data_IF_342039028358
#
_entry.id   IF_342039028358
#
_cell.length_a   1.000
_cell.length_b   1.000
_cell.length_c   1.000
_cell.angle_alpha   90.00
_cell.angle_beta   90.00
_cell.angle_gamma   90.00
#
_symmetry.space_group_name_H-M   'P 1'
#
loop_
_entity.id
_entity.type
_entity.pdbx_description
1 polymer ?
#
# COMPACT_ATOMS: atom_id res chain seq x y z
N UNK A 1 38.84 21.97 16.68
CA UNK A 1 37.78 20.80 17.46
C UNK A 1 38.61 20.20 18.46
N UNK A 2 38.25 20.04 20.07
CA UNK A 2 38.66 19.06 21.24
C UNK A 2 39.06 17.95 20.69
N UNK A 3 39.76 17.47 21.15
CA UNK A 3 40.15 16.35 21.15
C UNK A 3 39.13 15.26 21.70
N UNK A 4 39.02 15.86 22.56
CA UNK A 4 37.75 15.08 23.81
C UNK A 4 36.23 14.82 23.00
N UNK A 5 35.94 15.86 22.08
CA UNK A 5 34.88 15.98 21.37
C UNK A 5 34.58 15.19 21.05
N UNK A 6 35.82 14.94 19.70
CA UNK A 6 36.26 14.01 18.66
C UNK A 6 36.05 12.74 19.02
N UNK A 7 36.36 12.07 20.52
CA UNK A 7 36.25 10.80 20.64
C UNK A 7 35.30 10.50 21.39
N UNK A 8 34.97 11.80 21.74
CA UNK A 8 32.73 11.38 22.24
C UNK A 8 32.29 11.16 21.25
N UNK A 9 32.24 11.79 20.21
CA UNK A 9 31.24 11.93 19.06
C UNK A 9 31.20 10.57 18.79
N UNK A 10 32.65 9.95 18.02
CA UNK A 10 32.86 8.79 17.14
C UNK A 10 32.33 7.64 18.10
N UNK A 11 32.49 7.94 19.82
CA UNK A 11 32.52 6.76 20.67
C UNK A 11 31.00 6.44 20.61
N UNK A 12 29.83 7.48 20.80
CA UNK A 12 28.46 7.65 20.45
C UNK A 12 27.94 6.93 19.41
N UNK A 13 28.67 7.57 18.26
CA UNK A 13 28.09 6.98 17.01
C UNK A 13 28.26 5.28 16.43
N UNK A 14 29.73 4.81 17.01
CA UNK A 14 29.84 3.73 16.94
C UNK A 14 29.05 2.53 17.52
N UNK A 15 28.49 3.26 18.95
CA UNK A 15 27.80 2.80 19.55
C UNK A 15 25.87 2.67 19.23
N UNK A 16 25.64 3.60 18.09
CA UNK A 16 24.24 3.31 17.42
C UNK A 16 23.95 2.28 16.31
N UNK A 17 22.63 1.97 16.61
CA UNK A 17 22.52 0.67 15.76
C UNK A 17 22.04 1.53 14.44
N UNK A 18 22.24 0.95 13.34
CA UNK A 18 21.58 0.86 11.87
C UNK A 18 22.27 2.13 11.42
N UNK A 19 23.35 2.41 11.45
CA UNK A 19 24.10 3.57 11.52
C UNK A 19 25.17 3.01 10.05
N UNK A 20 24.86 3.34 8.91
CA UNK A 20 25.28 3.53 7.22
C UNK A 20 26.50 3.09 7.72
N UNK A 21 27.63 2.42 7.19
CA UNK A 21 29.03 2.08 6.96
C UNK A 21 29.39 1.85 5.84
N UNK A 22 30.21 2.74 4.61
CA UNK A 22 30.63 1.97 3.55
C UNK A 22 31.22 0.69 3.39
N UNK A 23 31.41 -0.65 2.45
CA UNK A 23 31.43 -1.45 2.44
C UNK A 23 33.06 -1.77 2.69
N UNK A 24 33.65 -1.06 2.77
CA UNK A 24 34.93 -1.34 2.85
C UNK A 24 35.30 -1.94 4.33
N UNK A 25 34.29 -1.91 5.27
CA UNK A 25 33.83 -2.40 6.66
C UNK A 25 33.18 -3.59 6.62
N UNK A 26 32.84 -3.82 5.53
CA UNK A 26 31.72 -4.89 5.60
C UNK A 26 32.44 -6.51 5.15
N UNK A 27 33.57 -6.97 6.08
CA UNK A 27 33.84 -8.38 5.54
C UNK A 27 33.04 -8.84 6.71
N UNK A 28 32.44 -8.38 7.65
CA UNK A 28 31.98 -8.96 8.92
C UNK A 28 31.17 -7.75 9.89
N UNK A 29 29.76 -8.21 10.40
CA UNK A 29 29.30 -7.26 11.39
C UNK A 29 30.43 -6.10 11.53
N UNK A 30 30.85 -5.30 11.49
CA UNK A 30 31.95 -4.40 12.08
C UNK A 30 31.70 -4.19 13.78
N UNK A 31 32.76 -4.76 14.57
CA UNK A 31 33.29 -4.22 16.29
C UNK A 31 32.85 -2.87 16.53
N UNK A 32 32.09 -2.51 17.41
CA UNK A 32 32.04 -1.23 17.76
C UNK A 32 33.68 -0.68 17.55
N UNK A 33 34.47 -0.96 17.95
CA UNK A 33 36.17 -0.88 18.25
C UNK A 33 36.04 -0.28 16.82
N UNK A 34 35.91 -1.26 15.99
CA UNK A 34 36.01 -1.12 14.37
C UNK A 34 35.57 0.17 13.51
N UNK A 35 33.82 0.15 14.14
CA UNK A 35 33.19 1.49 14.05
C UNK A 35 33.98 2.75 14.24
N UNK A 36 34.05 2.61 15.23
CA UNK A 36 34.46 4.25 16.10
C UNK A 36 36.21 4.54 15.53
N UNK A 37 37.19 3.96 14.63
CA UNK A 37 38.49 3.96 14.05
C UNK A 37 38.14 4.48 13.03
N UNK A 38 37.40 4.15 12.14
CA UNK A 38 36.62 4.49 10.95
C UNK A 38 36.14 5.90 10.94
N UNK A 39 35.01 6.49 12.03
CA UNK A 39 34.62 7.15 12.22
C UNK A 39 35.48 8.41 12.70
N UNK A 40 36.87 8.20 13.73
CA UNK A 40 37.89 8.82 13.98
C UNK A 40 38.87 9.32 12.33
N UNK A 41 39.09 8.11 12.10
CA UNK A 41 39.97 8.29 10.59
C UNK A 41 38.72 10.02 9.44
N UNK A 42 37.98 9.80 9.19
CA UNK A 42 37.16 10.21 8.61
C UNK A 42 37.06 11.64 9.39
N UNK A 43 36.62 11.86 10.55
CA UNK A 43 36.35 13.27 10.76
C UNK A 43 37.71 13.83 10.70
N UNK A 44 38.73 13.30 11.30
CA UNK A 44 40.63 14.15 10.86
C UNK A 44 40.77 14.26 9.84
N UNK A 45 40.45 13.26 8.41
CA UNK A 45 40.82 13.79 7.52
C UNK A 45 39.86 14.34 6.84
N UNK A 46 38.72 14.53 6.70
CA UNK A 46 37.40 15.39 6.29
C UNK A 46 36.74 15.68 6.57
N UNK A 47 35.91 16.25 7.52
CA UNK A 47 34.88 17.18 8.21
C UNK A 47 33.83 17.48 7.56
N UNK A 48 33.69 18.07 6.41
CA UNK A 48 32.87 18.13 5.28
C UNK A 48 32.23 16.94 5.45
N UNK A 49 33.01 15.93 4.93
CA UNK A 49 31.99 14.51 4.09
C UNK A 49 31.94 14.08 5.70
N UNK A 50 32.09 14.42 6.58
CA UNK A 50 31.54 13.61 7.98
C UNK A 50 30.59 14.00 8.13
N UNK A 51 29.97 15.18 8.19
CA UNK A 51 28.99 15.95 8.89
C UNK A 51 27.93 15.65 7.46
N UNK A 52 28.43 15.82 6.15
CA UNK A 52 27.23 14.86 5.09
C UNK A 52 26.66 13.87 5.47
N UNK A 53 27.72 12.83 5.89
CA UNK A 53 27.07 11.36 6.16
C UNK A 53 26.44 11.39 7.51
N UNK A 54 26.89 11.48 8.76
CA UNK A 54 26.71 11.63 10.10
C UNK A 54 26.04 12.56 10.78
N UNK A 55 25.86 14.20 9.93
CA UNK A 55 25.61 15.25 10.57
C UNK A 55 23.99 15.02 10.88
N UNK A 56 23.10 14.53 10.40
CA UNK A 56 22.16 13.95 10.89
C UNK A 56 21.65 13.69 12.42
N UNK A 57 22.16 12.47 12.44
CA UNK A 57 22.48 11.99 14.20
C UNK A 57 23.53 12.64 14.78
N UNK A 58 24.08 13.89 14.79
CA UNK A 58 24.79 14.84 15.66
C UNK A 58 23.64 15.36 16.71
N UNK A 59 24.03 15.63 17.90
CA UNK A 59 23.19 16.27 18.85
C UNK A 59 23.64 17.75 18.57
N UNK A 60 22.79 18.85 19.15
CA UNK A 60 23.05 20.31 18.65
C UNK A 60 24.21 20.98 19.42
N UNK A 61 24.96 20.46 20.52
CA UNK A 61 25.93 20.68 21.43
C UNK A 61 27.03 20.12 20.52
N UNK A 62 27.06 18.42 19.78
CA UNK A 62 28.10 18.01 19.10
C UNK A 62 28.24 18.90 17.78
N UNK A 63 27.21 19.55 17.66
CA UNK A 63 27.42 20.55 16.33
C UNK A 63 27.59 21.55 16.53
N UNK A 64 27.80 21.92 17.24
CA UNK A 64 29.04 23.95 18.42
C UNK A 64 30.23 23.30 18.28
N UNK A 65 30.67 22.00 18.41
CA UNK A 65 32.41 21.26 18.39
C UNK A 65 32.64 21.77 17.27
N UNK A 66 31.74 21.69 16.02
CA UNK A 66 32.44 22.22 14.73
C UNK A 66 32.65 23.35 14.13
N UNK A 67 32.01 24.75 14.92
CA UNK A 67 31.99 25.94 14.64
C UNK A 67 33.52 26.73 14.53
N UNK A 68 34.32 25.55 14.98
CA UNK A 68 35.71 26.11 15.53
C UNK A 68 36.23 26.08 13.57
N UNK A 69 35.64 24.59 12.83
CA UNK A 69 36.19 24.49 11.77
C UNK A 69 34.85 25.18 10.39
N UNK A 70 33.94 26.50 11.17
CA UNK A 70 33.54 27.28 9.77
C UNK A 70 34.35 28.24 9.00
N UNK A 71 35.78 28.07 9.14
CA UNK A 71 36.59 28.67 8.08
C UNK A 71 36.07 28.06 6.59
N UNK A 72 35.49 26.78 6.52
CA UNK A 72 35.87 26.06 5.60
C UNK A 72 34.53 26.26 5.14
N UNK A 73 34.31 27.01 3.63
CA UNK A 73 32.68 27.09 3.30
C UNK A 73 31.99 25.63 2.86
N UNK A 74 32.72 24.58 3.24
CA UNK A 74 31.80 23.13 3.36
C UNK A 74 31.22 23.12 4.79
N UNK A 75 31.91 22.69 5.14
CA UNK A 75 31.70 22.64 6.88
C UNK A 75 30.83 24.14 7.36
N UNK A 76 30.75 25.22 7.06
CA UNK A 76 29.54 26.13 6.90
C UNK A 76 28.96 25.98 6.58
N UNK A 77 28.82 25.56 5.19
CA UNK A 77 27.16 24.70 4.57
C UNK A 77 26.54 23.84 5.37
N UNK A 78 27.16 22.96 5.66
CA UNK A 78 26.64 21.64 6.20
C UNK A 78 26.26 22.01 7.44
N UNK A 79 26.71 22.80 8.25
CA UNK A 79 25.83 22.78 9.85
C UNK A 79 24.62 24.00 9.45
N UNK A 80 24.69 25.06 8.88
CA UNK A 80 23.75 25.82 8.30
C UNK A 80 22.47 24.53 7.70
N UNK A 81 22.73 23.66 7.01
CA UNK A 81 22.03 22.89 6.50
C UNK A 81 21.20 21.80 7.36
N UNK A 82 21.97 21.43 8.56
CA UNK A 82 21.56 20.66 9.44
C UNK A 82 20.57 21.59 10.62
N UNK A 83 21.09 22.88 10.88
CA UNK A 83 20.23 23.64 11.66
C UNK A 83 19.32 24.35 10.87
N UNK A 84 18.89 24.12 9.88
CA UNK A 84 17.62 24.57 9.31
C UNK A 84 17.12 23.38 8.69
N UNK A 85 17.11 22.23 9.21
CA UNK A 85 16.62 20.89 9.34
C UNK A 85 16.18 20.88 10.65
N UNK A 86 16.47 20.92 11.68
CA UNK A 86 16.27 20.48 13.03
C UNK A 86 15.42 21.55 13.62
N UNK A 87 16.07 22.78 13.12
CA UNK A 87 15.01 24.31 13.44
C UNK A 87 14.88 25.39 12.41
N UNK A 88 13.73 25.03 11.87
CA UNK A 88 13.32 25.50 10.51
C UNK A 88 12.98 26.86 11.26
N UNK A 89 13.24 28.40 10.69
CA UNK A 89 12.64 29.31 11.12
C UNK A 89 11.23 29.56 10.27
N UNK A 90 10.13 30.12 10.95
CA UNK A 90 8.64 29.94 10.82
C UNK A 90 8.54 30.46 8.91
N UNK A 91 9.56 31.56 9.13
CA UNK A 91 9.61 31.31 7.30
C UNK A 91 9.77 30.65 6.55
N UNK A 92 10.67 29.67 6.69
CA UNK A 92 11.48 28.93 5.78
C UNK A 92 10.68 27.92 5.75
N UNK A 93 10.27 27.36 7.18
CA UNK A 93 8.53 26.35 7.10
C UNK A 93 7.84 27.04 6.34
N UNK A 94 7.05 27.86 6.29
CA UNK A 94 5.81 28.64 5.20
C UNK A 94 6.85 28.46 4.28
N UNK A 95 7.95 28.78 3.61
CA UNK A 95 8.22 28.74 2.43
C UNK A 95 7.94 27.20 1.69
N UNK A 96 8.73 25.84 2.24
CA UNK A 96 8.45 24.85 2.31
C UNK A 96 7.40 24.19 2.02
N UNK A 97 6.11 25.00 2.91
CA UNK A 97 4.52 24.68 2.56
C UNK A 97 4.21 24.71 1.58
N UNK A 98 4.19 25.98 1.48
CA UNK A 98 4.04 27.20 -0.16
C UNK A 98 4.58 26.12 -1.45
N UNK A 99 6.11 25.60 -1.35
CA UNK A 99 6.70 24.87 -2.25
C UNK A 99 5.71 23.43 -2.61
N UNK A 100 5.45 22.63 -1.43
CA UNK A 100 4.83 21.25 -1.57
C UNK A 100 3.50 21.65 -1.92
N UNK A 101 2.68 23.25 -1.84
CA UNK A 101 1.29 23.25 -2.12
C UNK A 101 1.41 23.20 -3.66
N UNK A 102 2.08 24.32 -4.03
CA UNK A 102 2.53 24.41 -5.58
C UNK A 102 3.04 23.57 -6.34
N UNK A 103 3.76 22.36 -5.60
CA UNK A 103 4.42 21.24 -6.39
C UNK A 103 2.90 20.43 -6.82
N UNK A 104 1.91 20.31 -5.60
CA UNK A 104 0.44 19.32 -5.72
C UNK A 104 -0.31 20.10 -6.58
N UNK A 105 -0.02 21.66 -6.83
CA UNK A 105 -1.41 22.19 -7.71
C UNK A 105 -0.94 22.63 -8.73
N UNK A 106 0.70 22.23 -9.26
CA UNK A 106 0.69 22.14 -10.88
C UNK A 106 0.89 20.62 -11.20
N UNK A 107 1.23 19.61 -10.32
CA UNK A 107 0.98 18.21 -10.79
C UNK A 107 -0.42 18.13 -11.29
N UNK A 108 -1.78 18.60 -10.03
CA UNK A 108 -3.14 18.06 -10.25
C UNK A 108 -3.49 19.18 -11.76
N UNK A 109 -3.18 20.08 -11.70
CA UNK A 109 -3.35 20.76 -12.98
C UNK A 109 -2.62 20.25 -14.28
N UNK A 110 -1.74 19.68 -14.32
CA UNK A 110 -0.92 18.37 -15.33
C UNK A 110 -2.03 17.19 -15.56
N UNK A 111 -2.79 16.47 -14.41
CA UNK A 111 -3.73 15.87 -14.51
C UNK A 111 -5.16 16.22 -15.16
N UNK A 112 -5.48 17.25 -14.80
CA UNK A 112 -6.63 18.17 -15.35
C UNK A 112 -6.46 18.04 -17.01
N UNK A 113 -5.40 18.75 -17.09
CA UNK A 113 -5.04 18.85 -18.60
C UNK A 113 -4.83 17.68 -19.76
N UNK A 114 -4.13 16.64 -18.68
CA UNK A 114 -3.95 14.99 -19.71
C UNK A 114 -5.71 14.50 -19.48
N UNK A 115 -6.65 14.72 -18.70
CA UNK A 115 -7.67 14.49 -18.86
C UNK A 115 -7.79 12.71 -18.71
N UNK A 116 -7.52 12.31 -18.16
CA UNK A 116 -7.14 10.47 -18.58
C UNK A 116 -7.55 10.37 -16.75
N UNK A 117 -6.42 10.98 -15.64
CA UNK A 117 -6.61 10.61 -14.03
C UNK A 117 -8.32 11.04 -14.11
N UNK A 118 -8.87 11.83 -14.28
CA UNK A 118 -10.31 11.97 -13.72
C UNK A 118 -11.33 11.84 -15.13
N UNK A 119 -11.43 11.09 -15.70
CA UNK A 119 -12.18 10.29 -17.09
C UNK A 119 -12.90 9.28 -15.77
N UNK A 120 -14.18 8.84 -16.40
CA UNK A 120 -14.95 8.01 -15.48
C UNK A 120 -14.44 6.43 -15.52
N UNK A 121 -13.83 6.06 -16.72
CA UNK A 121 -13.55 4.78 -16.58
C UNK A 121 -12.36 5.09 -15.80
N UNK A 122 -11.48 5.72 -15.29
CA UNK A 122 -9.85 6.10 -14.53
C UNK A 122 -10.25 5.90 -13.19
N UNK A 123 -11.46 6.35 -12.82
CA UNK A 123 -11.58 7.19 -11.72
C UNK A 123 -12.58 5.35 -11.31
N UNK A 124 -13.29 4.35 -11.73
CA UNK A 124 -13.85 3.66 -11.77
C UNK A 124 -12.38 2.35 -11.57
N UNK A 125 -11.66 2.10 -12.08
CA UNK A 125 -10.80 1.31 -11.84
C UNK A 125 -10.09 1.43 -10.35
N UNK A 126 -9.22 2.88 -10.41
CA UNK A 126 -8.86 2.89 -9.01
C UNK A 126 -9.43 3.23 -7.94
N UNK A 127 -10.59 4.05 -8.17
CA UNK A 127 -11.98 3.97 -6.34
C UNK A 127 -12.82 3.42 -6.61
N UNK A 128 -13.16 2.01 -7.02
CA UNK A 128 -14.74 1.82 -7.40
C UNK A 128 -15.70 2.17 -6.46
N UNK A 129 -15.42 2.44 -5.23
CA UNK A 129 -16.26 2.55 -4.22
C UNK A 129 -17.09 3.94 -4.47
N UNK A 130 -15.97 5.05 -4.44
CA UNK A 130 -15.98 6.42 -5.15
C UNK A 130 -16.95 6.74 -6.10
N UNK A 131 -16.36 5.62 -7.37
CA UNK A 131 -17.04 6.17 -8.06
C UNK A 131 -18.41 5.36 -8.36
N UNK A 132 -18.87 4.02 -7.30
CA UNK A 132 -20.24 3.96 -7.62
C UNK A 132 -21.43 4.86 -6.84
N UNK A 133 -20.40 5.74 -5.84
CA UNK A 133 -21.59 6.76 -4.95
C UNK A 133 -22.04 7.25 -5.77
N UNK A 134 -20.91 8.15 -6.48
CA UNK A 134 -21.35 9.16 -7.03
C UNK A 134 -21.47 9.27 -8.56
N UNK A 135 -21.44 7.81 -9.39
CA UNK A 135 -21.50 7.92 -10.53
C UNK A 135 -22.39 6.83 -10.87
N UNK A 136 -22.10 5.93 -10.47
CA UNK A 136 -22.42 4.22 -10.57
C UNK A 136 -23.71 4.00 -9.91
N UNK A 137 -24.25 4.46 -9.09
CA UNK A 137 -25.61 4.26 -8.83
C UNK A 137 -26.60 4.83 -9.36
N UNK A 138 -26.23 6.31 -10.12
CA UNK A 138 -27.01 6.84 -10.84
C UNK A 138 -27.11 6.23 -12.68
N UNK A 139 -26.03 5.22 -13.13
CA UNK A 139 -26.32 4.81 -13.84
C UNK A 139 -27.19 3.77 -14.52
N UNK A 140 -27.44 3.62 -15.17
CA UNK A 140 -29.06 3.12 -16.09
C UNK A 140 -28.78 1.67 -16.03
N UNK A 141 -29.48 0.66 -14.87
CA UNK A 141 -29.87 -0.56 -15.31
C UNK A 141 -29.57 -1.16 -16.37
N UNK A 142 -29.88 -0.36 -17.64
CA UNK A 142 -29.78 -0.95 -19.33
C UNK A 142 -28.37 -1.21 -19.54
N UNK A 143 -27.10 -0.22 -19.38
CA UNK A 143 -25.95 -0.67 -19.23
C UNK A 143 -24.91 -1.69 -18.56
N UNK A 144 -26.17 -2.59 -17.24
CA UNK A 144 -25.63 -3.82 -16.93
C UNK A 144 -26.35 -5.10 -17.32
N UNK A 145 -27.03 -4.81 -18.66
CA UNK A 145 -27.59 -6.13 -19.08
C UNK A 145 -25.80 -7.39 -18.94
N UNK A 146 -27.00 -8.51 -18.48
CA UNK A 146 -26.24 -9.93 -18.56
C UNK A 146 -25.55 -10.04 -20.03
N UNK A 147 -25.88 -10.06 -21.16
CA UNK A 147 -25.80 -10.00 -23.03
C UNK A 147 -25.97 -8.72 -23.34
N UNK A 148 -25.04 -7.98 -23.74
CA UNK A 148 -25.22 -7.21 -25.13
C UNK A 148 -25.29 -7.76 -26.49
N UNK A 149 -25.91 -7.20 -27.28
CA UNK A 149 -26.65 -7.62 -28.94
C UNK A 149 -25.26 -7.98 -29.35
N UNK A 150 -24.49 -8.84 -29.91
CA UNK A 150 -23.67 -8.86 -30.80
C UNK A 150 -22.00 -8.85 -29.99
N UNK A 151 -22.48 -9.00 -28.56
CA UNK A 151 -20.56 -9.53 -27.53
C UNK A 151 -20.39 -11.25 -27.92
N UNK A 152 -19.00 -11.45 -27.99
CA UNK A 152 -19.28 -12.81 -27.90
C UNK A 152 -19.28 -13.37 -26.42
N UNK A 153 -19.92 -14.59 -26.27
CA UNK A 153 -19.84 -15.33 -24.98
C UNK A 153 -18.12 -14.94 -23.44
N UNK A 154 -17.05 -14.93 -24.39
CA UNK A 154 -15.95 -14.61 -23.89
C UNK A 154 -15.71 -13.38 -23.82
N UNK A 155 -16.14 -12.56 -24.14
CA UNK A 155 -16.12 -10.82 -23.80
C UNK A 155 -17.11 -11.09 -22.27
N UNK A 156 -18.07 -11.42 -22.54
CA UNK A 156 -19.63 -11.08 -22.00
C UNK A 156 -19.04 -11.80 -20.49
N UNK A 157 -17.95 -12.81 -20.71
CA UNK A 157 -17.71 -13.56 -19.38
C UNK A 157 -16.74 -12.95 -18.68
N UNK A 158 -15.35 -12.12 -19.66
CA UNK A 158 -14.20 -11.29 -18.97
C UNK A 158 -14.95 -9.97 -18.68
N UNK A 159 -15.73 -9.62 -18.72
CA UNK A 159 -16.95 -8.19 -18.79
C UNK A 159 -17.30 -8.36 -17.18
N UNK A 160 -18.11 -9.48 -16.95
CA UNK A 160 -18.62 -10.10 -15.71
C UNK A 160 -17.61 -10.31 -14.87
N UNK A 161 -16.17 -11.35 -14.82
CA UNK A 161 -15.13 -11.22 -13.99
C UNK A 161 -14.69 -9.82 -13.66
N UNK A 162 -14.86 -9.07 -14.69
CA UNK A 162 -14.17 -7.38 -13.97
C UNK A 162 -14.62 -6.68 -13.25
N UNK A 163 -15.89 -6.94 -13.65
CA UNK A 163 -17.77 -6.12 -12.57
C UNK A 163 -17.68 -6.82 -11.26
N UNK A 164 -17.08 -8.01 -11.09
CA UNK A 164 -17.44 -9.15 -10.18
C UNK A 164 -15.98 -8.34 -9.10
N UNK A 165 -15.24 -8.47 -10.07
CA UNK A 165 -13.86 -8.09 -8.77
C UNK A 165 -14.16 -6.78 -8.75
N UNK A 166 -14.49 -5.77 -9.28
CA UNK A 166 -14.97 -3.84 -8.54
C UNK A 166 -15.93 -4.19 -7.55
N UNK A 167 -16.98 -5.03 -8.24
CA UNK A 167 -17.85 -4.84 -6.80
C UNK A 167 -17.64 -5.75 -5.65
N UNK A 168 -16.32 -6.61 -5.41
CA UNK A 168 -15.78 -6.89 -4.10
C UNK A 168 -14.78 -5.96 -3.67
N UNK A 169 -13.82 -5.08 -4.22
CA UNK A 169 -13.36 -3.86 -3.86
C UNK A 169 -14.02 -3.05 -3.53
N UNK A 170 -15.73 -2.84 -3.88
CA UNK A 170 -16.70 -2.00 -3.39
C UNK A 170 -17.11 -2.19 -1.43
N UNK A 171 -17.44 -3.92 -2.13
CA UNK A 171 -17.49 -4.30 -0.30
C UNK A 171 -16.43 -4.25 0.24
N UNK A 172 -15.61 -4.58 0.25
CA UNK A 172 -14.06 -4.29 0.92
C UNK A 172 -14.25 -2.99 1.82
N UNK A 173 -13.98 -2.05 1.08
CA UNK A 173 -14.68 -0.81 1.24
C UNK A 173 -15.37 0.07 1.91
N UNK A 174 -16.89 -0.70 1.80
CA UNK A 174 -18.06 -0.28 2.67
C UNK A 174 -17.90 -1.28 4.05
N UNK A 175 -17.21 -1.98 4.00
CA UNK A 175 -17.21 -2.81 5.38
C UNK A 175 -16.08 -2.20 6.36
N UNK A 176 -14.87 -1.37 5.40
CA UNK A 176 -13.67 -0.35 6.24
C UNK A 176 -14.52 1.08 6.50
N UNK A 177 -15.39 1.07 6.21
CA UNK A 177 -16.11 2.31 6.37
C UNK A 177 -17.64 2.03 7.28
N UNK A 178 -17.58 1.06 7.80
CA UNK A 178 -19.09 0.26 8.72
C UNK A 178 -20.18 0.31 8.09
N UNK A 179 -20.40 0.10 6.84
CA UNK A 179 -21.71 0.61 5.78
C UNK A 179 -22.84 -1.08 5.97
N UNK A 180 -24.28 -0.21 6.17
CA UNK A 180 -24.86 -1.54 6.79
C UNK A 180 -24.79 -2.40 5.52
N UNK A 181 -24.95 -3.74 5.99
CA UNK A 181 -25.31 -4.73 5.28
C UNK A 181 -26.40 -4.26 3.82
N UNK A 182 -27.81 -3.60 4.54
CA UNK A 182 -28.73 -3.80 3.62
C UNK A 182 -28.42 -2.88 2.18
N UNK A 183 -27.73 -1.71 2.69
CA UNK A 183 -27.09 -0.93 1.72
C UNK A 183 -25.39 -1.44 0.77
N UNK A 184 -25.14 -2.64 1.00
CA UNK A 184 -24.30 -3.11 -0.03
C UNK A 184 -24.10 -3.58 -1.49
N UNK A 185 -23.52 -2.87 -2.52
CA UNK A 185 -23.23 -2.89 -3.72
C UNK A 185 -23.44 -4.65 -4.23
N UNK A 186 -24.37 -4.96 -4.86
CA UNK A 186 -24.65 -6.53 -5.85
C UNK A 186 -25.32 -7.06 -5.02
N UNK A 187 -25.95 -6.78 -3.93
CA UNK A 187 -27.08 -7.47 -3.33
C UNK A 187 -27.22 -8.64 -2.22
N UNK A 188 -25.76 -8.65 -1.68
CA UNK A 188 -24.70 -9.43 -0.89
C UNK A 188 -25.63 -9.69 0.30
N UNK A 189 -26.97 -10.20 0.06
CA UNK A 189 -27.71 -10.44 1.75
C UNK A 189 -28.28 -11.79 1.67
N UNK A 190 -29.17 -11.82 0.28
CA UNK A 190 -29.73 -13.01 0.57
C UNK A 190 -28.88 -14.12 -0.62
N UNK A 191 -28.83 -13.84 -1.64
CA UNK A 191 -28.32 -14.44 -3.06
C UNK A 191 -27.52 -15.60 -2.29
N UNK A 192 -25.87 -14.74 -1.98
CA UNK A 192 -25.02 -16.14 -1.44
C UNK A 192 -25.35 -16.75 0.14
N UNK A 193 -26.45 -16.29 0.50
CA UNK A 193 -26.82 -16.73 1.43
C UNK A 193 -27.45 -18.54 1.21
N UNK A 194 -28.53 -17.90 -0.06
CA UNK A 194 -29.47 -18.94 -0.70
C UNK A 194 -28.31 -20.31 -1.38
N UNK A 195 -27.49 -19.38 -2.43
CA UNK A 195 -26.13 -20.59 -3.19
C UNK A 195 -25.31 -20.84 -1.88
N UNK A 196 -24.69 -20.72 -0.81
CA UNK A 196 -24.15 -20.94 0.28
C UNK A 196 -24.93 -22.66 1.06
N UNK A 197 -25.98 -22.15 1.37
CA UNK A 197 -27.41 -23.15 1.56
C UNK A 197 -27.59 -24.28 0.81
N UNK A 198 -27.96 -23.87 -0.57
CA UNK A 198 -28.37 -24.50 -1.66
C UNK A 198 -26.60 -25.49 -1.96
N UNK A 199 -25.51 -25.44 -2.15
CA UNK A 199 -24.64 -25.88 -2.11
C UNK A 199 -24.09 -26.79 -0.78
N UNK A 200 -24.73 -26.29 0.50
CA UNK A 200 -24.84 -27.27 2.15
C UNK A 200 -25.60 -28.58 1.67
N UNK A 201 -27.32 -28.40 1.17
CA UNK A 201 -28.08 -29.29 0.68
C UNK A 201 -27.43 -30.52 -0.38
N UNK A 202 -26.56 -29.88 -1.14
CA UNK A 202 -25.79 -30.84 -1.92
C UNK A 202 -25.05 -31.27 -1.63
N UNK A 203 -23.99 -31.48 -0.60
CA UNK A 203 -23.16 -31.95 0.23
C UNK A 203 -23.77 -32.62 1.30
N UNK A 204 -24.85 -32.43 1.63
CA UNK A 204 -25.43 -33.35 2.89
C UNK A 204 -26.10 -34.93 1.97
N UNK A 205 -26.21 -35.26 0.92
CA UNK A 205 -26.37 -36.45 0.77
C UNK A 205 -25.73 -37.26 -0.01
N UNK A 206 -24.38 -37.07 0.65
CA UNK A 206 -23.10 -38.07 -0.14
C UNK A 206 -22.17 -38.47 1.32
N UNK A 207 -22.35 -38.18 2.65
CA UNK A 207 -21.76 -38.46 3.58
C UNK A 207 -22.25 -38.90 4.75
N UNK A 208 -22.56 -40.30 4.66
CA UNK A 208 -23.15 -41.02 5.67
C UNK A 208 -21.28 -42.02 6.93
N UNK A 209 -22.12 -41.63 7.68
CA UNK A 209 -21.00 -42.25 8.56
C UNK A 209 -19.33 -42.27 8.74
N UNK A 210 -18.64 -41.52 9.64
CA UNK A 210 -17.79 -41.87 10.79
C UNK A 210 -17.21 -41.02 11.49
N UNK A 211 -16.57 -40.81 12.63
CA UNK A 211 -16.99 -40.24 13.72
C UNK A 211 -16.11 -39.36 14.51
N UNK A 212 -16.59 -38.35 15.18
CA UNK A 212 -15.43 -37.57 16.33
C UNK A 212 -13.90 -37.58 15.91
N UNK A 213 -13.48 -36.65 16.59
CA UNK A 213 -12.62 -36.21 17.82
C UNK A 213 -12.61 -34.36 17.52
N UNK A 214 -12.70 -34.00 18.86
CA UNK A 214 -12.80 -32.58 19.45
C UNK A 214 -11.27 -31.38 19.04
N UNK A 215 -11.10 -30.67 19.22
CA UNK A 215 -10.20 -29.85 19.60
C UNK A 215 -10.36 -28.42 19.04
N UNK A 216 -9.92 -27.34 20.37
CA UNK A 216 -10.10 -25.98 20.50
C UNK A 216 -9.39 -25.02 19.88
N UNK A 217 -10.02 -23.73 19.82
CA UNK A 217 -9.71 -22.58 19.73
C UNK A 217 -8.14 -22.11 19.13
N UNK A 218 -7.93 -20.93 18.17
CA UNK A 218 -7.71 -19.58 18.82
C UNK A 218 -7.18 -18.38 17.69
N UNK A 219 -8.24 -17.40 17.36
CA UNK A 219 -7.65 -16.36 16.50
C UNK A 219 -6.51 -15.83 16.63
N UNK A 220 -6.37 -14.90 15.45
CA UNK A 220 -5.29 -14.13 15.02
C UNK A 220 -5.26 -13.00 13.69
N UNK A 221 -6.32 -12.05 14.18
CA UNK A 221 -6.16 -11.21 12.82
C UNK A 221 -4.93 -10.79 12.23
N UNK A 222 -4.52 -11.01 10.89
CA UNK A 222 -3.63 -10.70 10.04
C UNK A 222 -4.00 -10.21 8.85
N UNK A 223 -3.85 -9.12 8.63
CA UNK A 223 -4.28 -8.05 7.00
C UNK A 223 -3.27 -9.06 6.13
N UNK A 224 -3.72 -10.00 5.31
CA UNK A 224 -3.41 -10.80 3.84
C UNK A 224 -3.18 -10.23 2.93
N UNK A 225 -2.15 -9.84 2.53
CA UNK A 225 -1.38 -9.59 1.56
C UNK A 225 -1.24 -10.89 0.26
N UNK A 226 -3.07 -11.19 -0.09
CA UNK A 226 -2.93 -12.16 -0.69
C UNK A 226 -1.42 -12.96 -1.83
N UNK A 227 -1.08 -14.17 -1.52
CA UNK A 227 -0.28 -14.49 -2.51
C UNK A 227 -0.81 -14.72 -4.01
N UNK A 228 0.12 -14.55 -5.00
CA UNK A 228 -0.15 -14.73 -6.34
C UNK A 228 -0.58 -15.91 -6.36
N UNK A 229 -0.30 -17.01 -5.83
CA UNK A 229 -1.16 -18.37 -5.75
C UNK A 229 -2.32 -18.36 -5.12
N UNK A 230 -2.73 -17.82 -3.86
CA UNK A 230 -4.08 -17.18 -3.29
C UNK A 230 -4.62 -16.80 -4.30
N UNK A 231 -4.30 -15.54 -5.10
CA UNK A 231 -5.12 -14.78 -6.20
C UNK A 231 -5.82 -15.64 -7.90
N UNK A 232 -4.44 -16.66 -7.76
CA UNK A 232 -5.29 -17.50 -9.03
C UNK A 232 -6.16 -18.51 -8.51
N UNK A 233 -6.17 -19.20 -7.38
CA UNK A 233 -7.17 -19.97 -7.00
C UNK A 233 -8.44 -19.30 -6.62
N UNK A 234 -8.22 -18.16 -6.06
CA UNK A 234 -10.00 -17.03 -6.24
C UNK A 234 -10.38 -16.77 -7.29
N UNK A 235 -9.55 -16.77 -8.28
CA UNK A 235 -9.74 -16.66 -9.73
C UNK A 235 -10.60 -17.59 -10.38
N UNK A 236 -9.48 -18.75 -10.00
CA UNK A 236 -10.53 -20.22 -10.49
C UNK A 236 -11.99 -20.40 -9.75
N UNK A 237 -12.07 -19.84 -8.57
CA UNK A 237 -13.20 -20.20 -8.05
C UNK A 237 -14.51 -19.06 -8.40
N UNK A 238 -14.05 -17.85 -8.99
CA UNK A 238 -15.27 -17.21 -9.51
C UNK A 238 -15.63 -17.68 -10.70
N UNK A 239 -14.26 -18.00 -11.42
CA UNK A 239 -14.37 -18.36 -13.27
C UNK A 239 -15.96 -19.68 -12.77
N UNK A 240 -15.60 -20.39 -11.31
CA UNK A 240 -16.29 -21.57 -11.79
C UNK A 240 -17.62 -21.64 -10.87
N UNK A 241 -17.88 -20.50 -10.23
CA UNK A 241 -18.97 -19.75 -9.67
C UNK A 241 -20.53 -18.92 -10.96
N UNK A 242 -19.42 -18.58 -11.53
CA UNK A 242 -19.98 -18.12 -12.92
C UNK A 242 -20.22 -18.80 -14.11
N UNK A 243 -19.49 -19.82 -14.35
CA UNK A 243 -19.83 -21.02 -15.15
C UNK A 243 -20.93 -21.61 -14.49
N UNK A 244 -20.87 -21.97 -13.42
CA UNK A 244 -22.41 -22.77 -12.54
C UNK A 244 -23.72 -21.85 -12.98
N UNK A 245 -23.30 -20.90 -12.94
CA UNK A 245 -24.52 -20.00 -12.90
C UNK A 245 -24.94 -19.81 -14.75
N UNK A 246 -23.84 -20.07 -15.43
CA UNK A 246 -24.00 -20.04 -16.78
C UNK A 246 -24.86 -21.20 -17.05
N UNK A 247 -24.95 -22.45 -16.88
CA UNK A 247 -25.70 -23.92 -16.73
C UNK A 247 -26.65 -23.88 -16.06
N UNK A 248 -27.00 -23.66 -14.96
CA UNK A 248 -28.12 -23.24 -14.41
C UNK A 248 -29.24 -22.38 -15.05
N UNK A 249 -28.95 -21.80 -15.44
CA UNK A 249 -29.74 -20.84 -16.82
C UNK A 249 -30.24 -20.89 -18.31
N UNK A 250 -29.10 -22.32 -18.49
CA UNK A 250 -30.04 -22.87 -19.87
C UNK A 250 -30.77 -24.21 -19.54
N UNK A 251 -30.51 -24.81 -18.52
CA UNK A 251 -31.48 -25.83 -18.47
C UNK A 251 -33.00 -24.96 -18.01
N UNK A 252 -33.35 -24.32 -17.54
CA UNK A 252 -34.41 -23.69 -17.57
C UNK A 252 -34.97 -23.29 -18.76
N UNK A 253 -34.46 -22.85 -20.48
CA UNK A 253 -34.85 -22.67 -21.66
C UNK A 253 -35.25 -24.07 -22.21
N UNK A 254 -35.03 -25.36 -21.69
CA UNK A 254 -35.65 -26.74 -22.33
C UNK A 254 -36.69 -27.47 -22.46
N UNK A 255 -37.52 -26.64 -21.29
CA UNK A 255 -38.78 -27.00 -21.23
C UNK A 255 -39.64 -26.11 -21.63
N UNK A 256 -39.72 -25.40 -22.56
CA UNK A 256 -40.60 -24.82 -23.67
C UNK A 256 -40.32 -24.21 -24.71
N UNK A 257 -40.77 -25.93 -25.31
CA UNK A 257 -40.69 -26.14 -26.93
C UNK A 257 -41.63 -27.25 -27.08
N UNK A 258 -43.06 -27.10 -27.47
CA UNK A 258 -44.44 -27.68 -27.70
C UNK A 258 -44.17 -29.28 -27.92
#
# INVERSE_FOLDING_TARGET
>A
MKRSAIEGITSRLASMEGLYFPGAIHRQAPDPSQRKTALLDLLSRDAPIFLERYGSELTADELREFEVLKADYEVEWHLNRLRRGRSPTAEEARARSVTVKNRRRAYMELLIRGGEYFSEDAMREREPYLHHEYLGRFQDPFGRVLSRPGERWSETLMRRCEEAMLVEKIRREQRRLGVARRDWVGGGGEKEQQEEDEEREEEEDDEDESEQVKGEEKGGSSESRMSLDDHSKYLEEIKHKCLVQYYRSNDSSSWKAD
#
